data_IF_624879628966
#
_entry.id   IF_624879628966
#
_cell.length_a   1.000
_cell.length_b   1.000
_cell.length_c   1.000
_cell.angle_alpha   90.00
_cell.angle_beta   90.00
_cell.angle_gamma   90.00
#
_symmetry.space_group_name_H-M   'P 1'
#
loop_
_entity.id
_entity.type
_entity.pdbx_description
1 polymer ?
#
# COMPACT_ATOMS: atom_id res chain seq x y z
N UNK A 1 -11.35 -8.04 7.54
CA UNK A 1 -10.63 -6.73 6.56
C UNK A 1 -9.47 -6.26 6.59
N UNK A 2 -8.61 -6.06 5.91
CA UNK A 2 -6.95 -5.68 5.90
C UNK A 2 -6.76 -4.52 6.83
N UNK A 3 -5.88 -4.62 7.69
CA UNK A 3 -5.26 -3.48 8.10
C UNK A 3 -5.38 -2.08 7.78
N UNK A 4 -4.47 -2.54 6.47
CA UNK A 4 -4.29 -1.23 5.49
C UNK A 4 -5.67 -0.61 5.15
N UNK A 5 -6.77 -1.45 5.10
CA UNK A 5 -7.50 -0.58 4.57
C UNK A 5 -8.33 0.21 5.28
N UNK A 6 -8.83 -0.46 6.65
CA UNK A 6 -9.05 0.11 8.24
C UNK A 6 -7.72 1.54 7.88
N UNK A 7 -6.84 1.92 8.17
CA UNK A 7 -5.91 2.65 8.13
C UNK A 7 -6.51 3.77 6.70
N UNK A 8 -6.38 3.40 5.97
CA UNK A 8 -7.16 4.24 4.82
C UNK A 8 -8.26 5.02 5.17
N UNK A 9 -9.31 3.98 5.64
CA UNK A 9 -10.75 4.52 5.55
C UNK A 9 -10.62 5.55 6.55
N UNK A 10 -10.03 5.31 7.86
CA UNK A 10 -9.97 6.32 8.83
C UNK A 10 -9.39 7.95 8.67
N UNK A 11 -8.06 7.56 8.07
CA UNK A 11 -7.09 8.48 7.85
C UNK A 11 -7.79 9.75 6.82
N UNK A 12 -7.69 8.95 5.60
CA UNK A 12 -8.38 9.73 4.56
C UNK A 12 -9.76 9.68 4.42
N UNK A 13 -10.53 9.15 5.36
CA UNK A 13 -12.28 9.44 5.04
C UNK A 13 -12.58 8.83 3.95
N UNK A 14 -12.00 8.18 3.51
CA UNK A 14 -12.32 7.21 2.10
C UNK A 14 -13.53 6.14 2.10
N UNK A 15 -13.97 5.51 1.41
CA UNK A 15 -15.34 4.39 1.41
C UNK A 15 -14.58 3.27 1.44
N UNK A 16 -14.87 1.97 1.92
CA UNK A 16 -14.30 0.79 1.61
C UNK A 16 -14.15 0.79 0.03
N UNK A 17 -14.48 0.39 -0.71
CA UNK A 17 -14.23 0.74 -1.94
C UNK A 17 -13.33 1.21 -2.49
N UNK A 18 -12.51 2.64 -2.32
CA UNK A 18 -11.96 3.37 -2.53
C UNK A 18 -10.83 2.52 -1.89
N UNK A 19 -10.75 2.75 -0.71
CA UNK A 19 -9.18 2.39 -0.08
C UNK A 19 -9.15 1.21 -0.38
N UNK A 20 -9.73 0.08 -1.12
CA UNK A 20 -9.41 -1.24 -1.83
C UNK A 20 -8.59 -0.97 -2.56
N UNK A 21 -9.45 -0.10 -3.79
CA UNK A 21 -8.55 0.05 -5.01
C UNK A 21 -7.34 0.86 -4.89
N UNK A 22 -6.97 1.65 -3.54
CA UNK A 22 -5.77 2.30 -3.46
C UNK A 22 -5.02 1.03 -2.81
N UNK A 23 -5.43 0.16 -2.18
CA UNK A 23 -4.92 -0.61 -1.62
C UNK A 23 -4.51 -1.81 -2.66
N UNK A 24 -4.89 -1.83 -3.73
CA UNK A 24 -4.50 -2.77 -4.66
C UNK A 24 -3.50 -2.22 -5.58
N UNK A 25 -3.56 -1.05 -6.02
CA UNK A 25 -2.77 -0.77 -6.86
C UNK A 25 -1.57 -0.70 -6.23
N UNK A 26 -1.14 0.01 -4.82
CA UNK A 26 0.16 -0.03 -4.22
C UNK A 26 1.03 -1.57 -4.19
N UNK A 27 -0.41 -2.86 -3.69
CA UNK A 27 0.28 -4.01 -3.52
C UNK A 27 0.88 -4.09 -4.76
N UNK A 28 0.21 -3.83 -5.97
CA UNK A 28 1.07 -4.33 -7.63
C UNK A 28 2.18 -3.83 -7.89
N UNK A 29 2.27 -2.39 -7.05
CA UNK A 29 3.46 -1.88 -7.27
C UNK A 29 4.68 -2.05 -6.34
N UNK A 30 4.01 -2.71 -5.78
CA UNK A 30 5.30 -2.84 -4.29
C UNK A 30 5.69 -5.10 -4.43
N UNK A 31 4.90 -5.15 -5.63
CA UNK A 31 4.94 -6.92 -6.11
C UNK A 31 5.76 -6.51 -7.24
N UNK A 32 6.04 -5.49 -8.05
CA UNK A 32 6.57 -4.95 -9.09
C UNK A 32 8.47 -4.63 -8.65
N UNK A 33 8.20 -4.16 -7.09
CA UNK A 33 9.61 -3.47 -6.82
C UNK A 33 10.16 -4.84 -5.92
N UNK A 34 9.69 -5.79 -5.50
CA UNK A 34 10.28 -6.56 -5.00
C UNK A 34 10.74 -7.65 -6.17
N UNK A 35 10.40 -8.25 -7.42
CA UNK A 35 10.47 -8.81 -8.50
C UNK A 35 11.54 -7.58 -9.25
N UNK A 36 12.02 -6.22 -8.78
CA UNK A 36 13.06 -5.91 -9.40
C UNK A 36 12.72 -4.98 -10.60
N UNK A 37 11.39 -5.46 -11.47
CA UNK A 37 10.86 -4.68 -12.72
C UNK A 37 10.68 -3.28 -12.49
N UNK A 38 10.87 -2.59 -11.68
CA UNK A 38 10.35 -0.87 -10.80
C UNK A 38 11.55 -0.39 -10.39
N UNK A 39 11.58 0.82 -10.95
CA UNK A 39 12.79 1.91 -10.23
C UNK A 39 13.13 1.98 -9.23
N UNK A 40 11.65 1.68 -8.31
CA UNK A 40 11.40 2.01 -6.79
C UNK A 40 11.77 0.75 -5.98
N UNK A 41 12.19 1.11 -4.64
CA UNK A 41 12.33 0.16 -3.69
C UNK A 41 10.65 0.07 -3.25
N UNK A 42 10.31 -1.48 -2.31
CA UNK A 42 9.19 -1.98 -1.69
C UNK A 42 9.08 -0.37 -0.43
N UNK A 43 10.43 -0.01 0.06
CA UNK A 43 9.91 1.33 1.19
C UNK A 43 9.64 2.68 0.39
N UNK A 44 9.96 2.96 -0.36
CA UNK A 44 9.73 3.73 -1.68
C UNK A 44 8.34 4.07 -2.14
N UNK A 45 7.44 2.79 -2.34
CA UNK A 45 6.41 2.55 -2.63
C UNK A 45 5.40 2.97 -1.41
N UNK A 46 5.91 2.06 -0.89
CA UNK A 46 5.19 1.92 0.75
C UNK A 46 4.90 3.71 1.27
N UNK A 47 5.85 4.77 1.71
CA UNK A 47 6.35 5.92 1.92
C UNK A 47 5.54 6.74 1.15
N UNK A 48 5.35 6.68 -0.02
CA UNK A 48 5.29 7.71 -1.12
C UNK A 48 4.26 7.40 -1.72
N UNK A 49 3.35 6.45 -1.84
CA UNK A 49 1.97 6.00 -2.09
C UNK A 49 0.91 6.16 -1.35
N UNK A 50 1.22 5.45 0.21
CA UNK A 50 0.66 5.43 1.23
C UNK A 50 0.63 6.26 2.29
N UNK A 51 2.04 6.48 2.66
CA UNK A 51 2.73 7.48 4.28
C UNK A 51 2.89 6.43 4.98
N UNK A 52 3.06 5.33 4.85
CA UNK A 52 3.14 3.97 5.75
C UNK A 52 4.52 3.97 5.99
N UNK A 53 4.91 3.11 7.50
CA UNK A 53 5.64 3.09 7.62
C UNK A 53 5.87 1.47 6.84
N UNK A 54 7.43 1.09 6.69
CA UNK A 54 8.11 -0.06 6.25
C UNK A 54 7.61 -1.54 6.98
N UNK A 55 7.07 -1.36 8.61
CA UNK A 55 6.21 -2.51 9.19
C UNK A 55 5.22 -2.98 8.46
N UNK A 56 4.07 -2.01 7.97
CA UNK A 56 2.91 -2.40 7.28
C UNK A 56 3.14 -3.21 5.73
N UNK A 57 4.56 -3.25 5.33
CA UNK A 57 4.85 -4.30 4.30
C UNK A 57 4.15 -5.66 4.30
N UNK A 58 4.36 -6.13 5.86
CA UNK A 58 3.61 -7.72 6.21
C UNK A 58 2.37 -7.51 6.03
N UNK A 59 1.37 -6.48 5.49
CA UNK A 59 0.33 -6.47 5.32
C UNK A 59 0.09 -7.30 3.86
N UNK A 60 0.95 -6.79 3.33
CA UNK A 60 0.68 -7.01 1.55
C UNK A 60 1.15 -8.20 0.54
N UNK A 61 2.40 -9.07 1.99
CA UNK A 61 2.37 -10.12 1.59
C UNK A 61 2.61 -11.52 2.32
#
# INVERSE_FOLDING_TARGET
>A
MNEIIEILMRRDGVSYDEAKEIYENCKAELMDAFEGTSCLEPEDVLMGELGLEMDYIFCFI
#
